data_IF_627938294633
#
_entry.id   IF_627938294633
#
_cell.length_a   1.000
_cell.length_b   1.000
_cell.length_c   1.000
_cell.angle_alpha   90.00
_cell.angle_beta   90.00
_cell.angle_gamma   90.00
#
_symmetry.space_group_name_H-M   'P 1'
#
loop_
_entity.id
_entity.type
_entity.pdbx_description
1 polymer ?
#
# COMPACT_ATOMS: atom_id res chain seq x y z
N UNK A 1 17.82 26.90 -12.27
CA UNK A 1 16.73 26.90 -11.54
C UNK A 1 15.94 27.41 -12.91
N UNK A 2 14.53 26.38 -13.20
CA UNK A 2 13.69 26.72 -14.49
C UNK A 2 12.71 27.20 -14.21
N UNK A 3 12.49 28.73 -14.70
CA UNK A 3 11.78 29.84 -14.73
C UNK A 3 11.49 29.81 -15.98
N UNK A 4 10.00 29.59 -16.21
CA UNK A 4 9.38 30.35 -17.65
C UNK A 4 8.71 29.20 -18.65
N UNK A 5 8.94 27.99 -17.79
CA UNK A 5 8.13 26.44 -18.10
C UNK A 5 7.39 26.58 -17.39
N UNK A 6 6.02 26.17 -18.91
CA UNK A 6 4.59 25.49 -18.45
C UNK A 6 5.08 24.30 -17.38
N UNK A 7 4.34 23.81 -16.17
CA UNK A 7 4.47 22.90 -15.50
C UNK A 7 3.14 21.96 -16.01
N UNK A 8 3.79 20.47 -15.54
CA UNK A 8 2.84 19.76 -15.79
C UNK A 8 1.84 19.78 -14.42
N UNK A 9 0.32 19.44 -15.06
CA UNK A 9 -0.55 19.20 -13.55
C UNK A 9 -0.20 18.56 -13.17
N UNK A 10 0.19 18.10 -11.84
CA UNK A 10 0.74 16.86 -11.17
C UNK A 10 0.33 16.79 -9.92
N UNK A 11 -0.53 15.64 -9.08
CA UNK A 11 -0.67 15.83 -7.67
C UNK A 11 0.33 14.51 -6.85
N UNK A 12 0.71 14.39 -5.86
CA UNK A 12 1.95 13.88 -5.44
C UNK A 12 0.87 13.66 -4.08
N UNK A 13 1.08 11.99 -3.91
CA UNK A 13 0.66 11.43 -2.93
C UNK A 13 1.46 10.96 -1.81
N UNK A 14 1.20 10.92 -0.35
CA UNK A 14 1.92 10.31 0.21
C UNK A 14 0.79 8.83 0.53
N UNK A 15 1.74 7.76 0.63
CA UNK A 15 1.11 6.64 -0.15
C UNK A 15 1.76 5.85 0.11
N UNK A 16 1.08 4.26 0.75
CA UNK A 16 1.57 3.14 1.46
C UNK A 16 0.64 2.32 1.17
N UNK A 17 1.35 0.89 0.99
CA UNK A 17 0.91 -0.53 0.35
C UNK A 17 -0.56 -1.18 0.95
N UNK A 18 -0.43 -0.70 2.17
CA UNK A 18 -1.01 -1.45 3.16
C UNK A 18 -1.07 -0.51 4.75
N UNK A 19 -1.86 -0.59 5.73
CA UNK A 19 -2.21 -0.18 6.51
C UNK A 19 -2.09 -0.41 7.55
N UNK A 20 -0.52 -0.15 8.63
CA UNK A 20 0.15 -0.76 9.74
C UNK A 20 -1.24 -1.40 10.69
N UNK A 21 -2.21 -0.04 10.91
CA UNK A 21 -3.03 -0.34 12.45
C UNK A 21 -4.51 -0.88 12.02
N UNK A 22 -4.42 -1.18 10.83
CA UNK A 22 -6.00 -2.08 10.65
C UNK A 22 -6.46 -2.20 9.06
N UNK A 23 -7.72 -2.46 9.00
CA UNK A 23 -8.27 -2.80 7.83
C UNK A 23 -8.45 -1.82 6.45
N UNK A 24 -9.04 -0.89 7.71
CA UNK A 24 -9.26 0.54 7.17
C UNK A 24 -8.88 1.88 7.03
N UNK A 25 -8.36 2.61 6.96
CA UNK A 25 -7.88 3.71 6.32
C UNK A 25 -8.03 4.68 7.88
N UNK A 26 -9.57 4.73 8.23
CA UNK A 26 -10.05 5.02 9.75
C UNK A 26 -8.63 4.41 10.41
N UNK A 27 -8.67 2.92 10.44
CA UNK A 27 -7.59 2.25 11.63
C UNK A 27 -6.15 3.07 11.99
N UNK A 28 -5.92 3.93 10.97
CA UNK A 28 -4.13 4.38 10.49
C UNK A 28 -4.05 5.38 11.69
N UNK A 29 -3.12 5.37 13.12
CA UNK A 29 -3.03 5.88 14.01
C UNK A 29 -1.57 6.74 14.00
N UNK A 30 -0.62 6.87 12.97
CA UNK A 30 0.58 7.71 12.91
C UNK A 30 0.37 9.05 12.86
N UNK A 31 0.74 9.62 14.18
CA UNK A 31 0.59 11.05 14.42
C UNK A 31 0.96 12.12 13.80
N UNK A 32 2.08 11.42 12.68
CA UNK A 32 2.69 12.80 12.19
C UNK A 32 1.89 12.54 10.76
N UNK A 33 1.17 11.59 10.26
CA UNK A 33 0.85 12.10 8.87
C UNK A 33 -0.37 12.60 9.85
N UNK A 34 -1.37 12.30 10.42
CA UNK A 34 -2.80 12.85 11.02
C UNK A 34 -2.56 14.78 11.66
N UNK A 35 -1.34 14.64 12.18
CA UNK A 35 -1.12 16.15 12.77
C UNK A 35 -0.94 16.91 11.46
N UNK A 36 0.26 16.71 10.54
CA UNK A 36 1.29 17.50 9.76
C UNK A 36 0.97 17.24 8.37
N UNK A 37 -0.28 16.76 7.31
CA UNK A 37 -0.68 16.20 6.42
C UNK A 37 -1.89 16.88 6.08
N UNK A 38 -2.54 16.87 5.19
CA UNK A 38 -4.22 16.77 4.54
C UNK A 38 -4.17 15.30 4.39
N UNK A 39 -4.50 14.86 5.36
CA UNK A 39 -4.56 13.71 5.45
C UNK A 39 -5.59 12.90 4.51
N UNK A 40 -6.81 13.41 4.76
CA UNK A 40 -7.69 12.86 3.30
C UNK A 40 -7.80 13.29 2.17
N UNK A 41 -7.03 14.16 2.07
CA UNK A 41 -6.80 15.01 0.77
C UNK A 41 -5.15 13.81 -0.33
N UNK A 42 -4.15 13.61 0.29
CA UNK A 42 -3.08 13.14 -0.42
C UNK A 42 -2.78 11.78 0.54
N UNK A 43 -3.19 11.45 1.74
CA UNK A 43 -2.28 10.00 2.45
C UNK A 43 -3.21 8.76 1.57
N UNK A 44 -2.78 8.01 1.09
CA UNK A 44 -3.59 7.20 -0.13
C UNK A 44 -2.89 5.73 0.43
N UNK A 45 -3.49 4.55 0.90
CA UNK A 45 -3.58 3.18 1.53
C UNK A 45 -4.58 2.43 1.33
N UNK A 46 -3.30 1.38 1.25
CA UNK A 46 -4.40 0.18 0.57
C UNK A 46 -4.82 0.45 -0.55
N UNK A 47 -6.37 -0.09 -0.49
CA UNK A 47 -6.87 0.10 -2.11
C UNK A 47 -7.00 0.75 -2.58
N UNK A 48 -7.18 2.13 -1.64
CA UNK A 48 -6.34 3.59 -2.40
C UNK A 48 -5.28 3.46 -2.93
N UNK A 49 -4.39 2.98 -2.41
CA UNK A 49 -2.72 3.24 -3.42
C UNK A 49 -2.92 1.89 -4.83
N UNK A 50 -3.11 0.98 -4.66
CA UNK A 50 -3.61 -0.08 -5.49
C UNK A 50 -4.72 0.21 -6.68
N UNK A 51 -5.53 1.00 -6.33
CA UNK A 51 -6.44 1.23 -7.34
C UNK A 51 -5.96 2.59 -8.54
N UNK A 52 -4.90 3.71 -7.55
CA UNK A 52 -4.15 4.56 -8.42
C UNK A 52 -3.18 3.92 -9.06
N UNK A 53 -2.64 2.76 -9.17
CA UNK A 53 -1.18 2.13 -10.08
C UNK A 53 -2.13 0.90 -10.56
N UNK A 54 -3.10 0.23 -10.22
CA UNK A 54 -3.26 -0.73 -10.95
C UNK A 54 -5.04 -0.64 -11.25
N UNK A 55 -5.90 0.15 -11.12
CA UNK A 55 -7.46 0.21 -10.55
C UNK A 55 -8.24 -0.78 -10.26
N UNK A 56 -9.06 -0.93 -10.55
CA UNK A 56 -10.18 -1.02 -8.84
C UNK A 56 -10.13 -2.40 -8.46
N UNK A 57 -9.41 -3.61 -9.69
CA UNK A 57 -9.24 -4.82 -8.75
C UNK A 57 -8.05 -5.43 -9.22
N UNK A 58 -6.88 -4.10 -9.01
CA UNK A 58 -5.51 -4.73 -8.24
C UNK A 58 -5.19 -5.02 -7.21
N UNK A 59 -5.85 -4.40 -5.95
CA UNK A 59 -5.92 -4.91 -4.96
C UNK A 59 -6.24 -6.30 -4.47
N UNK A 60 -7.56 -7.06 -5.02
CA UNK A 60 -8.14 -7.80 -4.72
C UNK A 60 -7.03 -8.98 -5.26
N UNK A 61 -6.80 -9.21 -6.97
CA UNK A 61 -6.11 -10.12 -7.60
C UNK A 61 -4.64 -9.79 -6.67
N UNK A 62 -4.06 -9.08 -6.05
CA UNK A 62 -2.67 -8.97 -5.49
C UNK A 62 -3.07 -9.61 -4.23
N UNK A 63 -3.74 -9.82 -3.21
CA UNK A 63 -4.50 -10.78 -2.12
C UNK A 63 -4.86 -11.98 -2.37
N UNK A 64 -5.35 -12.28 -3.63
CA UNK A 64 -5.59 -13.66 -4.07
C UNK A 64 -4.16 -14.15 -4.87
N UNK A 65 -3.01 -13.54 -5.17
CA UNK A 65 -2.13 -14.41 -5.79
C UNK A 65 -1.20 -14.74 -4.10
N UNK A 66 -1.08 -13.61 -3.40
CA UNK A 66 -0.44 -13.93 -2.12
C UNK A 66 -1.50 -14.91 -1.36
N UNK A 67 -2.20 -15.38 -1.50
CA UNK A 67 -3.45 -16.24 -0.85
C UNK A 67 -3.17 -17.78 -1.51
N UNK A 68 -2.74 -17.55 -2.93
CA UNK A 68 -2.44 -18.54 -3.79
C UNK A 68 -1.02 -19.27 -3.89
N UNK A 69 -0.15 -17.96 -3.72
CA UNK A 69 1.55 -18.80 -3.30
C UNK A 69 1.82 -19.30 -1.88
N UNK A 70 0.96 -18.64 -0.81
CA UNK A 70 0.85 -18.81 0.49
C UNK A 70 0.51 -20.00 0.75
N UNK A 71 -0.93 -20.69 0.00
CA UNK A 71 -1.07 -21.84 0.19
C UNK A 71 -0.29 -22.95 -0.66
N UNK A 72 0.39 -22.78 -2.08
CA UNK A 72 1.67 -23.47 -2.44
C UNK A 72 3.12 -23.93 -1.91
N UNK A 73 3.25 -22.68 -1.30
CA UNK A 73 4.36 -22.54 -0.15
C UNK A 73 4.27 -22.89 1.33
N UNK A 74 3.21 -23.16 1.70
CA UNK A 74 2.64 -23.45 3.18
C UNK A 74 3.55 -24.30 3.61
N UNK A 75 3.78 -25.67 3.16
CA UNK A 75 4.76 -26.70 3.51
C UNK A 75 6.09 -26.68 3.91
N UNK A 76 6.48 -26.00 2.52
CA UNK A 76 7.93 -25.73 2.42
C UNK A 76 8.48 -24.41 3.52
N UNK A 77 7.25 -23.47 3.80
CA UNK A 77 7.87 -22.68 4.68
C UNK A 77 8.16 -23.12 5.90
N UNK A 78 7.05 -23.94 6.39
CA UNK A 78 7.01 -24.74 7.65
C UNK A 78 8.43 -25.43 8.15
N UNK A 79 8.71 -26.27 6.84
CA UNK A 79 9.77 -26.95 6.89
C UNK A 79 11.17 -26.21 6.97
N UNK A 80 11.35 -25.17 6.22
CA UNK A 80 12.32 -24.10 6.35
C UNK A 80 12.64 -23.80 7.74
N UNK A 81 11.47 -23.35 8.77
CA UNK A 81 11.24 -22.22 9.71
C UNK A 81 11.57 -23.50 10.80
N UNK A 82 11.01 -24.94 10.21
CA UNK A 82 11.40 -26.15 11.72
C UNK A 82 12.83 -26.83 11.58
N UNK A 83 13.30 -26.64 10.37
CA UNK A 83 14.60 -26.99 10.14
C UNK A 83 15.78 -26.00 9.92
N UNK A 84 15.42 -24.61 9.29
CA UNK A 84 16.63 -23.77 10.11
C UNK A 84 17.84 -23.72 8.96
N UNK A 85 17.10 -23.83 7.88
CA UNK A 85 18.03 -23.60 6.18
C UNK A 85 17.63 -21.94 5.47
#
# INVERSE_FOLDING_TARGET
>A
MLRGEKRPDVQAYYAMPYNPYGFTKADYRWSYALNYMPFEEIVVIGHEFWNIIGGATAYEELLEIYLEVGREKSKYMLDALAFGF
#
